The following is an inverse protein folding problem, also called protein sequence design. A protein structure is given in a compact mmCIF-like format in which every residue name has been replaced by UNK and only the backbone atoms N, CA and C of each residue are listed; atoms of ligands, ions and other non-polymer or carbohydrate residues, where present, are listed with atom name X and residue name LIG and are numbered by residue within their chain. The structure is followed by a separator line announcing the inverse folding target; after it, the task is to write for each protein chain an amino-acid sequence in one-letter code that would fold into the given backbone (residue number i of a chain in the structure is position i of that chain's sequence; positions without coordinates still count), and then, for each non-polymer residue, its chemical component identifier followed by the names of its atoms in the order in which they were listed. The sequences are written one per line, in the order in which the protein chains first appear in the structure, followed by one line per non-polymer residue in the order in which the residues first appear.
data_IF_793209225385
#
_entry.id   IF_793209225385
#
_cell.length_a   1.000
_cell.length_b   1.000
_cell.length_c   1.000
_cell.angle_alpha   90.00
_cell.angle_beta   90.00
_cell.angle_gamma   90.00
#
_symmetry.space_group_name_H-M   'P 1'
#
loop_
_entity.id
_entity.type
_entity.pdbx_description
1 polymer ?
#
# COMPACT_ATOMS: atom_id res chain seq x y z
N UNK A 1 1.03 41.99 2.45
CA UNK A 1 0.34 41.30 1.75
C UNK A 1 0.64 39.66 2.71
N UNK A 2 -0.81 39.27 3.14
CA UNK A 2 -0.66 38.02 3.92
C UNK A 2 -0.81 36.58 3.14
N UNK A 3 0.43 35.34 3.33
CA UNK A 3 -0.21 34.67 2.33
C UNK A 3 -1.08 33.79 2.94
N UNK A 4 -2.02 33.97 1.59
CA UNK A 4 -2.79 32.68 1.43
C UNK A 4 -2.59 31.43 2.29
N UNK A 5 -3.23 30.79 3.22
CA UNK A 5 -2.99 29.43 3.70
C UNK A 5 -3.88 28.15 2.90
N UNK A 6 -3.06 27.53 2.64
CA UNK A 6 -3.30 25.87 2.65
C UNK A 6 -5.03 25.41 1.78
N UNK A 7 -4.09 24.72 0.67
CA UNK A 7 -4.98 24.31 -0.44
C UNK A 7 -5.27 23.04 -0.55
N UNK A 8 -4.75 21.93 1.05
CA UNK A 8 -4.77 21.02 1.45
C UNK A 8 -6.10 20.00 0.80
N UNK A 9 -7.20 20.51 1.18
CA UNK A 9 -8.28 19.93 1.95
C UNK A 9 -9.75 19.57 1.03
N UNK A 10 -9.38 20.15 -0.79
CA UNK A 10 -9.62 19.86 -1.50
C UNK A 10 -9.03 18.94 -2.75
N UNK A 11 -8.39 18.62 -2.51
CA UNK A 11 -7.49 18.09 -3.73
C UNK A 11 -7.79 16.37 -3.53
N UNK A 12 -8.00 16.12 -1.95
CA UNK A 12 -8.37 14.73 -1.49
C UNK A 12 -9.52 13.90 -1.80
N UNK A 13 -10.63 14.97 -1.99
CA UNK A 13 -11.96 14.52 -2.72
C UNK A 13 -11.93 13.90 -3.68
N UNK A 14 -11.03 14.23 -5.04
CA UNK A 14 -10.80 13.81 -6.29
C UNK A 14 -9.59 12.89 -6.69
N UNK A 15 -9.06 12.16 -5.71
CA UNK A 15 -8.02 11.12 -5.40
C UNK A 15 -8.32 10.07 -6.56
N UNK A 16 -8.31 9.93 -7.96
CA UNK A 16 -8.57 8.53 -8.66
C UNK A 16 -8.13 7.91 -7.66
N UNK A 17 -9.54 6.26 -7.08
CA UNK A 17 -8.89 5.13 -6.83
C UNK A 17 -8.21 4.15 -7.63
N UNK A 18 -7.33 3.65 -7.29
CA UNK A 18 -6.69 2.57 -7.97
C UNK A 18 -7.76 1.53 -8.67
N UNK A 19 -8.81 0.63 -8.13
CA UNK A 19 -9.91 0.50 -8.54
C UNK A 19 -10.21 0.67 -9.40
N UNK A 20 -10.49 1.85 -9.80
CA UNK A 20 -11.41 2.66 -10.96
C UNK A 20 -10.35 3.08 -11.98
N UNK A 21 -8.60 3.02 -11.80
CA UNK A 21 -7.96 3.25 -12.97
C UNK A 21 -6.76 2.07 -13.35
N UNK A 22 -7.23 1.04 -12.66
CA UNK A 22 -6.37 0.36 -13.16
C UNK A 22 -6.89 -0.63 -13.93
N UNK A 23 -5.80 -1.71 -15.05
CA UNK A 23 -6.79 -2.63 -15.51
C UNK A 23 -7.30 -3.90 -14.92
N UNK A 24 -8.69 -4.18 -14.79
CA UNK A 24 -9.20 -5.48 -13.72
C UNK A 24 -8.35 -7.06 -14.30
N UNK A 25 -8.01 -6.83 -15.85
CA UNK A 25 -7.25 -8.25 -16.39
C UNK A 25 -5.68 -8.23 -15.87
N UNK A 26 -5.17 -7.49 -15.09
CA UNK A 26 -4.24 -7.71 -14.87
C UNK A 26 -3.48 -8.55 -13.95
N UNK A 27 -2.76 -9.44 -13.56
CA UNK A 27 -2.84 -10.56 -13.17
C UNK A 27 -2.71 -10.24 -11.91
N UNK A 28 -1.63 -9.34 -11.57
CA UNK A 28 -1.67 -8.62 -9.79
C UNK A 28 -3.14 -8.41 -9.49
N UNK A 29 -3.65 -7.15 -10.68
CA UNK A 29 -5.04 -6.80 -9.58
C UNK A 29 -6.28 -8.39 -9.28
N UNK A 30 -6.08 -9.31 -10.06
CA UNK A 30 -6.78 -10.66 -10.13
C UNK A 30 -6.22 -11.08 -8.81
N UNK A 31 -5.05 -10.95 -8.77
CA UNK A 31 -4.58 -11.96 -7.44
C UNK A 31 -5.09 -11.44 -6.36
N UNK A 32 -4.83 -10.35 -6.45
CA UNK A 32 -5.43 -9.01 -4.99
C UNK A 32 -6.99 -8.96 -4.95
N UNK A 33 -7.38 -9.18 -5.71
CA UNK A 33 -9.27 -9.88 -4.88
C UNK A 33 -9.31 -11.77 -5.32
N UNK A 34 -7.86 -12.13 -5.54
CA UNK A 34 -8.55 -13.81 -5.39
C UNK A 34 -8.17 -14.12 -3.57
N UNK A 35 -7.35 -13.14 -3.29
CA UNK A 35 -6.40 -13.40 -1.60
C UNK A 35 -7.40 -13.53 -0.72
N UNK A 36 -7.43 -14.70 0.05
CA UNK A 36 -8.22 -13.89 1.04
C UNK A 36 -7.50 -13.55 2.59
N UNK A 37 -6.83 -12.55 2.72
CA UNK A 37 -6.30 -11.25 3.19
C UNK A 37 -6.74 -11.55 4.89
N UNK A 38 -8.02 -11.75 5.12
CA UNK A 38 -8.53 -12.23 6.52
C UNK A 38 -7.47 -12.85 7.30
N UNK A 39 -6.89 -14.27 6.78
CA UNK A 39 -6.15 -15.36 6.66
C UNK A 39 -4.82 -14.70 7.69
N UNK A 40 -4.47 -13.77 6.79
CA UNK A 40 -3.00 -13.14 7.41
C UNK A 40 -3.60 -12.26 8.41
N UNK A 41 -4.39 -11.71 8.54
CA UNK A 41 -4.94 -10.84 9.25
C UNK A 41 -5.19 -11.69 11.17
N UNK A 42 -5.81 -13.29 10.74
CA UNK A 42 -5.78 -14.04 12.02
C UNK A 42 -4.54 -14.61 12.98
N UNK A 43 -3.70 -14.76 11.62
CA UNK A 43 -2.41 -15.39 11.54
C UNK A 43 -1.07 -14.79 12.26
N UNK A 44 -0.89 -13.51 11.43
CA UNK A 44 0.04 -12.78 12.01
C UNK A 44 -0.82 -11.66 13.08
N UNK A 45 -1.92 -11.50 12.98
CA UNK A 45 -2.67 -9.78 13.88
C UNK A 45 -2.08 -10.21 15.54
N UNK A 46 -2.08 -11.18 15.83
CA UNK A 46 -1.08 -11.41 17.54
C UNK A 46 0.54 -10.88 17.62
N UNK A 47 1.19 -11.35 16.45
CA UNK A 47 2.54 -10.68 16.35
C UNK A 47 2.66 -9.23 15.92
N UNK A 48 1.70 -8.78 15.12
CA UNK A 48 1.75 -7.14 15.20
C UNK A 48 0.99 -5.92 16.22
N UNK A 49 0.14 -6.95 16.98
CA UNK A 49 -0.19 -5.94 18.14
C UNK A 49 0.66 -4.76 18.96
N UNK A 50 0.00 -3.63 18.56
CA UNK A 50 0.50 -2.54 19.16
C UNK A 50 0.54 -2.23 20.34
N UNK A 51 1.60 -2.91 20.98
CA UNK A 51 1.11 -2.76 22.35
C UNK A 51 1.70 -1.92 23.69
N UNK A 52 2.60 -0.37 22.43
CA UNK A 52 2.87 0.23 22.90
C UNK A 52 3.24 1.31 21.62
N UNK A 53 3.17 2.25 21.24
CA UNK A 53 3.75 3.44 20.08
C UNK A 53 3.45 3.42 19.20
N UNK A 54 3.74 3.03 17.90
CA UNK A 54 3.54 3.45 16.33
C UNK A 54 2.68 2.71 15.79
N UNK A 55 1.61 2.97 15.27
CA UNK A 55 0.44 1.86 14.63
C UNK A 55 1.31 1.01 13.76
N UNK A 56 1.29 -0.63 13.85
CA UNK A 56 1.55 -1.38 13.03
C UNK A 56 1.37 -1.28 11.62
N UNK A 57 2.52 -1.77 11.01
CA UNK A 57 2.18 -1.49 9.52
C UNK A 57 1.04 -2.65 9.01
N UNK A 58 -0.38 -1.98 8.29
CA UNK A 58 -1.02 -3.22 7.58
C UNK A 58 -0.31 -4.83 7.44
N UNK A 59 -0.70 -5.48 7.97
CA UNK A 59 -0.53 -7.04 7.72
C UNK A 59 -0.58 -7.51 6.11
N UNK A 60 -1.42 -7.00 5.40
CA UNK A 60 -1.32 -6.73 3.61
C UNK A 60 -0.45 -6.04 3.34
N UNK A 61 0.02 -5.17 3.83
CA UNK A 61 1.62 -4.31 3.33
C UNK A 61 2.68 -5.23 3.38
N UNK A 62 2.69 -5.72 4.65
CA UNK A 62 3.75 -6.70 4.90
C UNK A 62 4.10 -7.93 4.09
N UNK A 63 2.89 -8.51 3.94
CA UNK A 63 2.55 -9.86 3.38
C UNK A 63 2.59 -9.60 1.52
N UNK A 64 2.20 -8.57 1.17
CA UNK A 64 1.81 -7.72 -0.11
C UNK A 64 3.66 -7.46 -0.95
N UNK A 65 4.32 -6.98 0.29
CA UNK A 65 5.88 -6.66 -0.56
C UNK A 65 6.52 -7.91 -0.49
N UNK A 66 6.61 -8.61 0.50
CA UNK A 66 7.12 -9.90 0.80
C UNK A 66 7.30 -10.91 -0.65
N UNK A 67 6.02 -10.95 -0.82
CA UNK A 67 4.66 -11.77 -2.33
C UNK A 67 5.94 -11.00 -3.32
N UNK A 68 5.68 -9.67 -3.94
CA UNK A 68 6.17 -9.05 -4.71
C UNK A 68 7.73 -9.09 -5.02
N UNK A 69 8.38 -9.34 -4.22
CA UNK A 69 9.96 -9.20 -3.82
C UNK A 69 10.37 -10.70 -4.46
N UNK A 70 9.72 -11.68 -3.78
CA UNK A 70 10.23 -13.08 -4.02
C UNK A 70 9.88 -13.27 -5.44
N UNK A 71 8.39 -12.57 -6.27
CA UNK A 71 8.19 -13.45 -7.34
C UNK A 71 8.74 -12.71 -8.20
N UNK A 72 9.29 -11.31 -8.02
CA UNK A 72 9.89 -10.41 -9.18
C UNK A 72 11.80 -10.50 -9.07
N UNK A 73 11.91 -11.55 -8.15
CA UNK A 73 13.50 -11.34 -7.62
C UNK A 73 13.98 -10.29 -7.66
N UNK A 74 13.35 -9.29 -6.87
CA UNK A 74 13.98 -8.01 -5.99
C UNK A 74 14.36 -7.72 -4.90
N UNK A 75 15.34 -6.81 -4.83
CA UNK A 75 15.68 -6.53 -3.18
C UNK A 75 14.91 -5.63 -2.51
N UNK A 76 14.98 -5.45 -1.08
CA UNK A 76 14.12 -4.94 -0.34
C UNK A 76 13.73 -3.07 -0.60
N UNK A 77 14.88 -2.73 -1.42
CA UNK A 77 15.48 -1.70 -1.74
C UNK A 77 14.14 -0.74 -2.49
N UNK A 78 14.83 -2.10 -3.75
CA UNK A 78 14.34 -2.11 -5.20
C UNK A 78 12.87 -2.63 -5.37
N UNK A 79 12.18 -3.20 -4.27
CA UNK A 79 10.54 -3.73 -3.75
C UNK A 79 10.00 -2.05 -2.96
N UNK A 80 10.71 -1.44 -2.59
CA UNK A 80 10.43 -0.06 -1.95
C UNK A 80 10.18 1.07 -3.09
N UNK A 81 10.99 1.24 -3.97
CA UNK A 81 11.22 1.81 -4.83
C UNK A 81 9.88 1.77 -6.12
N UNK A 82 9.71 0.47 -6.73
CA UNK A 82 9.04 -0.33 -7.58
C UNK A 82 7.07 -0.07 -7.20
N UNK A 83 7.28 -0.24 -5.41
CA UNK A 83 5.89 0.02 -4.88
C UNK A 83 5.74 1.49 -4.85
N UNK A 84 6.60 2.66 -4.94
CA UNK A 84 6.39 4.28 -5.35
C UNK A 84 5.91 4.32 -6.64
N UNK A 85 6.17 3.51 -7.49
CA UNK A 85 6.34 3.96 -8.80
C UNK A 85 5.08 2.85 -9.28
N UNK A 86 4.63 2.07 -8.64
CA UNK A 86 3.97 1.08 -9.05
C UNK A 86 2.96 0.99 -8.83
N UNK A 87 1.24 1.35 -9.33
CA UNK A 87 -0.13 1.49 -8.66
C UNK A 87 -0.67 0.07 -8.53
N UNK A 88 0.10 -1.23 -9.29
CA UNK A 88 -0.58 -2.65 -9.16
C UNK A 88 -0.16 -2.89 -7.61
N UNK A 89 1.39 -2.54 -8.04
CA UNK A 89 1.92 -2.92 -6.64
C UNK A 89 1.43 -2.68 -5.04
N UNK A 90 0.95 -1.08 -5.01
CA UNK A 90 0.27 -0.64 -3.97
C UNK A 90 -1.16 -0.84 -3.83
N UNK A 91 -1.57 -1.39 -5.10
CA UNK A 91 -3.06 -1.46 -4.69
C UNK A 91 -3.30 -3.52 -4.42
N UNK A 92 -1.93 -4.33 -5.13
CA UNK A 92 -2.14 -5.45 -4.30
C UNK A 92 -1.50 -5.38 -2.69
N UNK A 93 -1.37 -4.64 -2.59
CA UNK A 93 -0.70 -4.06 -1.28
C UNK A 93 -2.01 -3.56 -0.20
N UNK A 94 -2.77 -3.52 -0.45
CA UNK A 94 -3.78 -3.08 -0.26
C UNK A 94 -4.28 -1.12 -0.14
N UNK A 95 -3.43 -0.68 -0.97
CA UNK A 95 -3.68 0.91 -1.01
C UNK A 95 -5.30 1.36 -1.68
N UNK A 96 -5.65 2.10 -1.67
CA UNK A 96 -7.22 2.79 -2.68
C UNK A 96 -6.53 3.33 -3.00
N UNK A 97 -5.99 4.28 -3.03
CA UNK A 97 -5.01 5.72 -3.82
C UNK A 97 -3.73 5.42 -3.80
N UNK A 98 -3.19 6.32 -4.98
CA UNK A 98 -1.69 6.23 -5.33
C UNK A 98 -1.09 7.00 -4.28
N UNK A 99 0.12 6.54 -3.36
CA UNK A 99 1.11 6.33 -2.37
C UNK A 99 1.86 6.84 -3.49
N UNK A 100 2.72 8.21 -3.37
CA UNK A 100 4.00 8.79 -4.43
C UNK A 100 5.02 8.43 -3.16
N UNK A 101 5.09 8.06 -1.54
CA UNK A 101 6.07 7.72 -0.70
C UNK A 101 5.64 6.53 -0.13
N UNK A 102 6.43 5.74 0.67
CA UNK A 102 5.96 4.41 1.38
C UNK A 102 6.59 5.47 2.53
N UNK A 103 5.10 5.81 3.06
CA UNK A 103 5.76 6.08 4.92
C UNK A 103 6.17 5.71 5.85
N UNK A 104 6.97 4.86 5.89
CA UNK A 104 7.27 3.75 6.67
C UNK A 104 8.88 4.52 7.63
N UNK A 105 9.35 5.25 6.76
CA UNK A 105 10.72 5.63 7.41
C UNK A 105 10.49 7.20 7.39
N UNK A 106 9.43 8.00 8.40
CA UNK A 106 9.53 9.72 8.47
C UNK A 106 7.67 9.53 9.83
N UNK A 107 8.43 9.63 10.76
CA UNK A 107 8.04 10.18 11.89
C UNK A 107 8.60 9.61 13.34
#
# INVERSE_FOLDING_TARGET
MKPKSSATGQEDLFRSRLDQILNRRHPLFRLANTIDWSVFDKEFGSLYVAKIGRPGLPIRLLVGLHYLKHAYNVSDETAVAQFIENGYWQYFCGFEHFQHELSLVMQ
#
